data_IF_208973514507
#
_entry.id   IF_208973514507
#
_cell.length_a   1.000
_cell.length_b   1.000
_cell.length_c   1.000
_cell.angle_alpha   90.00
_cell.angle_beta   90.00
_cell.angle_gamma   90.00
#
_symmetry.space_group_name_H-M   'P 1'
#
loop_
_entity.id
_entity.type
_entity.pdbx_description
1 polymer ?
#
# COMPACT_ATOMS: atom_id res chain seq x y z
N UNK A 1 -7.99 -12.35 0.18
CA UNK A 1 -8.12 -10.82 0.01
C UNK A 1 -9.21 -10.29 -0.33
N UNK A 2 -10.04 -10.84 -1.14
CA UNK A 2 -11.38 -10.88 -1.58
C UNK A 2 -12.30 -11.66 -1.82
N UNK A 3 -13.73 -11.61 -0.84
CA UNK A 3 -14.28 -12.74 -1.02
C UNK A 3 -15.37 -12.81 -2.37
N UNK A 4 -15.77 -14.11 -2.51
CA UNK A 4 -16.31 -14.88 -3.87
C UNK A 4 -18.30 -13.29 -3.62
N UNK A 5 -17.84 -13.15 -5.29
CA UNK A 5 -19.04 -12.59 -5.30
C UNK A 5 -18.55 -10.67 -4.81
N UNK A 6 -17.44 -10.59 -3.96
CA UNK A 6 -17.16 -9.35 -3.42
C UNK A 6 -16.73 -8.08 -4.74
N UNK A 7 -17.26 -6.92 -4.30
CA UNK A 7 -16.28 -5.44 -5.26
C UNK A 7 -14.73 -4.99 -4.81
N UNK A 8 -14.05 -5.22 -6.13
CA UNK A 8 -12.61 -4.29 -6.20
C UNK A 8 -12.98 -3.39 -7.07
N UNK A 9 -11.72 -2.31 -6.40
CA UNK A 9 -11.48 -1.32 -6.70
C UNK A 9 -10.19 -0.64 -7.34
N UNK A 10 -9.81 -1.43 -8.56
CA UNK A 10 -7.88 -1.14 -9.07
C UNK A 10 -7.55 0.48 -8.68
N UNK A 11 -6.77 0.91 -8.21
CA UNK A 11 -6.14 1.61 -8.13
C UNK A 11 -5.41 2.28 -9.27
N UNK A 12 -5.78 2.92 -10.41
CA UNK A 12 -5.06 2.48 -11.83
C UNK A 12 -4.37 3.64 -12.02
N UNK A 13 -2.97 3.51 -12.32
CA UNK A 13 -1.97 4.98 -12.53
C UNK A 13 -1.69 4.80 -13.63
N UNK A 14 -1.72 4.16 -14.52
CA UNK A 14 -1.70 3.81 -16.22
C UNK A 14 -0.39 3.08 -16.24
N UNK A 15 0.56 3.21 -15.11
CA UNK A 15 1.99 2.12 -15.25
C UNK A 15 1.58 0.52 -15.37
N UNK A 16 3.05 -0.18 -15.73
CA UNK A 16 2.82 -1.36 -16.00
C UNK A 16 2.23 -2.00 -14.43
N UNK A 17 2.49 -2.32 -13.47
CA UNK A 17 2.05 -2.39 -12.64
C UNK A 17 0.46 -2.59 -11.94
N UNK A 18 -0.35 -1.35 -12.50
CA UNK A 18 -1.78 -0.99 -12.28
C UNK A 18 -2.48 -1.61 -13.62
N UNK A 19 -1.78 -1.91 -14.47
CA UNK A 19 -2.28 -2.50 -16.12
C UNK A 19 -2.08 -4.01 -15.85
N UNK A 20 -1.50 -4.46 -15.23
CA UNK A 20 -1.32 -5.79 -15.05
C UNK A 20 -2.10 -6.69 -14.17
N UNK A 21 -2.47 -5.50 -12.52
CA UNK A 21 -3.24 -6.20 -12.05
C UNK A 21 -4.44 -6.08 -12.53
N UNK A 22 -5.07 -4.78 -13.31
CA UNK A 22 -6.13 -4.10 -13.30
C UNK A 22 -6.53 -5.52 -14.60
N UNK A 23 -5.56 -6.20 -15.71
CA UNK A 23 -6.15 -7.15 -16.63
C UNK A 23 -6.09 -8.74 -15.83
N UNK A 24 -5.52 -9.30 -14.52
CA UNK A 24 -5.57 -10.29 -14.11
C UNK A 24 -6.78 -9.97 -13.32
N UNK A 25 -7.59 -8.75 -12.69
CA UNK A 25 -8.56 -9.11 -11.85
C UNK A 25 -9.72 -9.31 -13.08
N UNK A 26 -9.44 -8.58 -13.97
CA UNK A 26 -10.23 -8.60 -15.45
C UNK A 26 -10.34 -10.20 -15.51
N UNK A 27 -9.58 -10.94 -16.07
CA UNK A 27 -9.23 -12.69 -15.99
C UNK A 27 -10.35 -13.23 -15.29
N UNK A 28 -9.92 -12.74 -13.82
CA UNK A 28 -10.36 -13.43 -12.82
C UNK A 28 -11.88 -13.28 -12.44
N UNK A 29 -12.49 -12.13 -13.06
CA UNK A 29 -13.66 -11.25 -12.39
C UNK A 29 -14.90 -12.80 -12.81
N UNK A 30 -15.45 -13.44 -13.36
CA UNK A 30 -16.25 -14.60 -13.67
C UNK A 30 -15.95 -15.50 -12.91
N UNK A 31 -14.90 -16.22 -12.70
CA UNK A 31 -14.90 -17.26 -12.12
C UNK A 31 -14.26 -16.86 -10.46
N UNK A 32 -14.56 -15.98 -9.57
CA UNK A 32 -14.60 -15.63 -8.71
C UNK A 32 -15.84 -14.24 -8.41
N UNK A 33 -17.00 -14.77 -9.58
CA UNK A 33 -17.98 -13.46 -9.29
C UNK A 33 -17.84 -12.15 -8.91
N UNK A 34 -16.77 -11.48 -9.12
CA UNK A 34 -16.15 -10.54 -8.92
C UNK A 34 -16.74 -9.28 -9.90
N UNK A 35 -17.09 -7.98 -9.04
CA UNK A 35 -17.44 -6.54 -9.10
C UNK A 35 -16.16 -5.88 -9.22
N UNK A 36 -15.28 -5.77 -10.75
CA UNK A 36 -14.15 -5.15 -10.95
C UNK A 36 -14.35 -4.02 -11.39
N UNK A 37 -14.02 -3.03 -10.46
CA UNK A 37 -14.16 -1.18 -10.86
C UNK A 37 -12.59 -0.70 -10.87
N UNK A 38 -12.15 0.74 -11.49
CA UNK A 38 -11.16 1.68 -11.41
C UNK A 38 -11.22 2.90 -11.21
N UNK A 39 -10.19 3.02 -10.53
CA UNK A 39 -10.31 4.43 -9.98
C UNK A 39 -8.83 5.20 -10.24
N UNK A 40 -8.86 6.47 -10.82
CA UNK A 40 -7.97 7.18 -11.21
C UNK A 40 -7.35 8.50 -10.31
N UNK A 41 -6.43 8.69 -9.75
CA UNK A 41 -6.68 10.27 -9.29
C UNK A 41 -5.06 11.04 -10.08
N UNK A 42 -5.75 12.46 -10.91
CA UNK A 42 -4.90 13.33 -11.43
C UNK A 42 -4.18 13.82 -10.34
N UNK A 43 -2.70 14.05 -10.10
CA UNK A 43 -2.59 14.93 -9.15
C UNK A 43 -2.51 16.12 -9.92
N UNK A 44 -1.88 16.65 -11.72
CA UNK A 44 -2.15 18.07 -11.88
C UNK A 44 -0.52 18.35 -11.53
N UNK A 45 0.26 17.32 -11.61
CA UNK A 45 1.82 17.56 -10.96
C UNK A 45 2.62 18.15 -12.29
N UNK A 46 2.46 17.28 -13.27
CA UNK A 46 2.98 16.69 -14.39
C UNK A 46 2.42 17.58 -15.71
N UNK A 47 1.60 18.49 -15.25
CA UNK A 47 0.49 19.21 -16.34
C UNK A 47 0.41 18.00 -17.93
N UNK A 48 0.52 18.52 -19.20
CA UNK A 48 -0.28 17.91 -19.92
C UNK A 48 0.23 16.23 -20.02
N UNK A 49 1.44 15.47 -19.18
CA UNK A 49 1.31 14.26 -18.57
C UNK A 49 0.21 13.93 -18.34
N UNK A 50 0.43 14.09 -16.88
CA UNK A 50 -0.63 13.74 -16.05
C UNK A 50 -2.22 13.51 -16.79
N UNK A 51 -3.04 14.63 -17.84
CA UNK A 51 -3.91 14.71 -18.27
C UNK A 51 -3.80 13.02 -19.59
N UNK A 52 -2.98 12.90 -20.21
CA UNK A 52 -2.14 12.04 -20.79
C UNK A 52 -2.71 10.78 -20.47
N UNK A 53 -2.11 10.32 -19.10
CA UNK A 53 -2.17 9.23 -18.58
C UNK A 53 -3.63 8.74 -17.89
N UNK A 54 -4.22 9.98 -17.92
CA UNK A 54 -5.76 10.42 -17.11
C UNK A 54 -6.59 9.26 -18.36
N UNK A 55 -6.32 9.85 -19.85
CA UNK A 55 -6.92 9.44 -21.12
C UNK A 55 -6.65 8.00 -21.41
N UNK A 56 -5.15 7.94 -20.90
CA UNK A 56 -4.88 6.48 -21.31
C UNK A 56 -5.68 5.43 -20.51
N UNK A 57 -5.82 5.43 -19.12
CA UNK A 57 -6.40 4.85 -18.27
C UNK A 57 -8.12 5.04 -18.67
N UNK A 58 -9.02 6.34 -19.12
CA UNK A 58 -10.21 6.16 -19.48
C UNK A 58 -10.43 5.35 -20.53
N UNK A 59 -9.50 4.88 -21.83
CA UNK A 59 -9.57 4.25 -23.01
C UNK A 59 -9.25 3.00 -22.46
N UNK A 60 -8.63 2.64 -21.47
CA UNK A 60 -8.02 1.44 -21.22
C UNK A 60 -9.31 0.97 -20.20
N UNK A 61 -9.80 1.60 -19.57
CA UNK A 61 -10.98 0.98 -18.51
C UNK A 61 -12.49 1.13 -19.55
N UNK A 62 -12.94 1.83 -20.74
CA UNK A 62 -13.70 1.76 -21.77
C UNK A 62 -13.45 0.28 -23.00
N UNK A 63 -12.63 -0.16 -23.30
CA UNK A 63 -11.76 -1.25 -23.60
C UNK A 63 -12.05 -2.57 -23.35
N UNK A 64 -12.10 -2.60 -21.53
CA UNK A 64 -12.31 -3.60 -20.68
C UNK A 64 -13.51 -3.62 -20.08
N UNK A 65 -14.61 -2.58 -20.53
CA UNK A 65 -16.19 -2.30 -20.29
C UNK A 65 -15.65 -2.17 -18.44
N UNK A 66 -15.01 -1.82 -18.05
CA UNK A 66 -14.15 -1.29 -16.67
C UNK A 66 -15.16 -0.15 -16.08
N UNK A 67 -16.05 0.05 -15.23
CA UNK A 67 -16.07 1.40 -14.81
C UNK A 67 -15.14 2.13 -13.75
N UNK A 68 -15.03 3.36 -14.57
CA UNK A 68 -13.62 4.51 -13.86
C UNK A 68 -13.80 5.41 -13.40
N UNK A 69 -13.81 5.51 -11.63
CA UNK A 69 -13.63 6.76 -10.90
C UNK A 69 -12.32 7.69 -11.61
N UNK A 70 -13.03 8.92 -11.39
CA UNK A 70 -11.50 9.97 -11.61
C UNK A 70 -11.77 11.08 -10.67
N UNK A 71 -10.94 11.17 -9.84
CA UNK A 71 -10.68 12.48 -8.78
C UNK A 71 -9.56 12.97 -9.51
N UNK A 72 -9.46 14.64 -9.74
CA UNK A 72 -8.94 15.76 -9.97
C UNK A 72 -8.44 15.89 -8.68
N UNK A 73 -7.42 16.79 -8.45
CA UNK A 73 -6.67 17.68 -7.76
C UNK A 73 -5.22 18.32 -7.60
N UNK A 74 -5.17 19.76 -7.67
CA UNK A 74 -4.00 20.87 -8.09
C UNK A 74 -3.51 20.66 -6.57
N UNK A 75 -2.57 19.75 -6.64
CA UNK A 75 -1.62 19.14 -5.59
C UNK A 75 -0.88 20.34 -4.85
N UNK A 76 -0.34 21.21 -6.09
CA UNK A 76 0.41 22.40 -5.90
C UNK A 76 -0.15 23.39 -4.95
N UNK A 77 -1.10 23.71 -5.31
CA UNK A 77 -2.27 24.85 -4.19
C UNK A 77 -2.33 24.31 -3.46
N UNK A 78 -3.01 22.64 -2.92
CA UNK A 78 -3.60 22.27 -1.99
C UNK A 78 -2.11 21.67 -0.96
N UNK A 79 -1.18 21.84 -1.15
CA UNK A 79 -0.14 21.65 -0.01
C UNK A 79 0.33 22.65 0.50
N UNK A 80 0.44 24.05 -0.84
CA UNK A 80 0.84 25.57 -0.32
C UNK A 80 -0.06 25.64 0.94
N UNK A 81 -1.17 25.62 0.69
CA UNK A 81 -2.75 25.92 1.67
C UNK A 81 -2.93 25.13 2.89
N UNK A 82 -2.19 24.02 2.85
CA UNK A 82 -2.22 22.60 4.07
C UNK A 82 -0.80 23.20 4.59
N UNK A 83 0.23 23.81 3.45
CA UNK A 83 1.88 23.70 4.61
C UNK A 83 2.47 22.41 4.59
N UNK A 84 2.57 21.46 3.95
CA UNK A 84 2.74 20.15 3.88
C UNK A 84 3.58 19.76 2.76
N UNK A 85 4.31 18.90 2.21
CA UNK A 85 4.54 18.34 1.27
C UNK A 85 3.70 18.01 -0.05
N UNK A 86 4.68 18.37 -1.12
CA UNK A 86 3.34 17.37 -2.18
C UNK A 86 3.26 15.94 -1.90
N UNK A 87 4.17 15.62 -2.08
CA UNK A 87 3.94 13.45 -1.58
C UNK A 87 3.19 13.77 -0.30
N UNK A 88 3.39 14.06 0.42
CA UNK A 88 2.24 14.26 1.77
C UNK A 88 0.65 14.46 1.31
N UNK A 89 0.49 15.41 0.56
CA UNK A 89 -0.69 15.89 -0.01
C UNK A 89 -1.25 15.00 -0.65
N UNK A 90 -0.29 14.59 -1.92
CA UNK A 90 -0.73 13.65 -2.84
C UNK A 90 -1.34 12.29 -2.21
N UNK A 91 -0.45 12.21 -1.19
CA UNK A 91 -0.81 10.70 -0.67
C UNK A 91 -2.36 11.16 0.13
N UNK A 92 -2.44 11.63 0.91
CA UNK A 92 -3.75 12.28 2.00
C UNK A 92 -5.16 11.95 0.78
N UNK A 93 -4.87 13.20 -0.37
CA UNK A 93 -6.00 12.78 -1.74
C UNK A 93 -6.38 11.48 -2.11
N UNK A 94 -5.25 10.67 -2.12
CA UNK A 94 -5.46 9.13 -2.62
C UNK A 94 -6.35 8.45 -1.58
N UNK A 95 -5.37 8.46 -0.17
CA UNK A 95 -6.15 7.56 0.46
C UNK A 95 -7.73 7.99 1.22
N UNK A 96 -7.99 9.60 1.11
CA UNK A 96 -9.36 10.42 1.31
C UNK A 96 -10.22 9.59 0.32
N UNK A 97 -9.61 9.74 -1.12
CA UNK A 97 -10.45 9.25 -2.59
C UNK A 97 -10.54 7.35 -2.14
N UNK A 98 -9.60 6.90 -1.69
CA UNK A 98 -9.77 5.24 -2.13
C UNK A 98 -10.96 5.07 -0.51
N UNK A 99 -10.77 5.66 0.72
CA UNK A 99 -11.89 5.39 1.90
C UNK A 99 -13.15 5.96 1.53
N UNK A 100 -13.36 7.20 0.44
CA UNK A 100 -14.63 7.46 -0.01
C UNK A 100 -15.28 6.15 -1.09
N UNK A 101 -14.46 5.38 -1.92
CA UNK A 101 -14.59 4.86 -2.96
C UNK A 101 -15.20 3.39 -2.04
N UNK A 102 -14.36 3.35 -1.21
CA UNK A 102 -13.86 1.80 -0.52
C UNK A 102 -15.69 1.48 0.28
N UNK A 103 -16.22 2.44 1.47
CA UNK A 103 -17.32 2.98 1.75
C UNK A 103 -18.56 3.27 0.54
N UNK A 104 -18.55 4.26 0.07
CA UNK A 104 -19.99 4.02 -1.14
C UNK A 104 -19.99 2.48 -1.96
N UNK A 105 -19.03 1.52 -1.96
CA UNK A 105 -19.43 0.79 -2.62
C UNK A 105 -18.97 -0.84 -2.21
N UNK A 106 -18.90 -0.47 -0.65
CA UNK A 106 -18.44 -1.72 -0.13
C UNK A 106 -17.33 -2.48 -0.09
N UNK A 107 -16.53 -1.88 -0.81
CA UNK A 107 -15.16 -2.55 -1.89
C UNK A 107 -14.13 -2.56 -1.19
N UNK A 108 -13.06 -3.38 -1.56
CA UNK A 108 -11.71 -3.63 -1.48
C UNK A 108 -10.49 -2.65 -2.64
N UNK A 109 -10.09 -1.83 -2.00
CA UNK A 109 -9.04 -1.18 -3.11
C UNK A 109 -8.06 -1.79 -3.49
N UNK A 110 -7.73 -2.44 -4.79
CA UNK A 110 -6.39 -2.95 -5.03
C UNK A 110 -5.41 -2.25 -5.23
N UNK A 111 -3.99 -1.98 -4.97
CA UNK A 111 -3.20 -1.48 -5.37
C UNK A 111 -1.81 -1.92 -5.48
N UNK A 112 -1.20 -2.00 -6.91
CA UNK A 112 -0.45 -2.78 -7.73
C UNK A 112 1.39 -2.62 -6.74
N UNK A 113 1.12 -2.25 -5.54
CA UNK A 113 2.46 -2.59 -4.50
C UNK A 113 2.72 -4.25 -5.02
N UNK A 114 4.14 -4.42 -5.77
CA UNK A 114 5.09 -5.05 -5.79
C UNK A 114 6.06 -5.40 -5.05
N UNK A 115 6.91 -6.51 -5.29
CA UNK A 115 8.25 -7.08 -4.10
C UNK A 115 9.07 -6.13 -4.02
N UNK A 116 9.46 -5.19 -5.14
CA UNK A 116 10.43 -4.23 -5.16
C UNK A 116 10.32 -3.04 -4.75
N UNK A 117 8.88 -2.40 -4.65
CA UNK A 117 8.67 -1.61 -3.69
C UNK A 117 8.54 -2.16 -2.09
N UNK A 118 8.04 -3.30 -2.00
CA UNK A 118 8.56 -4.16 -0.64
C UNK A 118 9.73 -4.02 -0.10
N UNK A 119 10.79 -4.37 -0.92
CA UNK A 119 12.12 -4.11 -0.42
C UNK A 119 12.44 -2.90 -0.53
N UNK A 120 12.22 -1.88 -1.12
CA UNK A 120 12.93 -0.35 -0.99
C UNK A 120 11.79 0.42 0.26
N UNK A 121 10.99 -0.24 0.73
CA UNK A 121 9.95 0.38 2.02
C UNK A 121 10.50 -0.39 2.92
N UNK A 122 11.40 -1.86 2.95
CA UNK A 122 11.84 -2.31 4.05
C UNK A 122 13.64 -1.75 4.34
N UNK A 123 14.28 -1.32 3.10
CA UNK A 123 15.44 -0.43 3.55
C UNK A 123 15.31 0.98 3.82
N UNK A 124 14.27 1.57 3.34
CA UNK A 124 14.19 3.07 3.96
C UNK A 124 13.53 2.89 5.15
N UNK A 125 12.37 1.76 6.17
CA UNK A 125 12.28 1.94 7.25
C UNK A 125 13.55 1.73 8.06
N UNK A 126 14.41 0.82 7.42
CA UNK A 126 15.69 0.28 8.61
C UNK A 126 16.69 1.58 8.60
N UNK A 127 16.73 2.45 7.37
CA UNK A 127 17.31 3.70 7.80
C UNK A 127 16.99 4.69 8.62
N UNK A 128 15.55 4.71 9.25
CA UNK A 128 14.78 5.64 9.49
C UNK A 128 14.93 4.66 11.03
N UNK A 129 15.41 3.51 11.33
CA UNK A 129 15.47 3.17 12.96
C UNK A 129 13.70 2.54 13.27
N UNK A 130 13.29 1.93 12.32
CA UNK A 130 11.40 1.68 12.63
C UNK A 130 11.16 0.60 13.19
N UNK A 131 10.27 0.13 13.96
CA UNK A 131 10.07 -0.55 14.66
C UNK A 131 9.91 -2.04 14.02
N UNK A 132 9.50 -2.83 14.68
CA UNK A 132 9.33 -4.39 14.45
C UNK A 132 8.09 -4.11 13.15
N UNK A 133 7.30 -3.45 13.31
CA UNK A 133 5.96 -3.67 12.47
C UNK A 133 6.65 -2.87 11.43
N UNK A 134 7.04 -1.72 11.37
CA UNK A 134 7.88 -1.24 9.84
C UNK A 134 8.89 -1.85 9.27
N UNK A 135 9.33 -2.82 9.67
CA UNK A 135 10.03 -3.56 9.54
C UNK A 135 9.89 -4.93 8.80
N UNK A 136 8.48 -5.11 8.86
CA UNK A 136 7.70 -6.01 8.27
C UNK A 136 7.45 -5.87 6.84
N UNK A 137 7.38 -4.80 6.13
CA UNK A 137 7.11 -4.09 5.15
C UNK A 137 6.18 -3.54 4.67
N UNK A 138 5.76 -3.66 3.29
CA UNK A 138 4.39 -3.95 3.42
C UNK A 138 3.06 -4.19 3.46
N UNK A 139 2.12 -4.46 3.75
CA UNK A 139 1.34 -5.39 4.39
C UNK A 139 0.44 -5.76 3.31
N UNK A 140 0.21 -7.26 2.86
CA UNK A 140 -0.53 -7.49 2.33
C UNK A 140 -2.15 -7.16 1.77
N UNK A 141 -2.50 -7.07 3.31
CA UNK A 141 -4.15 -6.35 3.65
C UNK A 141 -3.96 -5.54 4.73
N UNK A 142 -4.27 -4.29 4.46
CA UNK A 142 -4.71 -3.05 5.41
C UNK A 142 -5.93 -2.69 5.33
N UNK A 143 -7.06 -3.32 6.29
CA UNK A 143 -8.11 -2.44 6.20
C UNK A 143 -9.03 -2.94 4.94
N UNK A 144 -9.25 -1.78 3.89
CA UNK A 144 -10.08 -2.05 3.13
C UNK A 144 -8.82 -2.00 1.43
N UNK A 145 -7.38 -1.76 2.08
CA UNK A 145 -6.68 -1.90 1.04
C UNK A 145 -5.71 -3.30 0.62
N UNK A 146 -6.02 -3.84 -0.71
CA UNK A 146 -4.63 -5.27 -0.75
C UNK A 146 -4.20 -5.03 -1.72
N UNK A 147 -3.13 -5.57 -1.36
CA UNK A 147 -2.03 -5.76 -2.70
C UNK A 147 -1.50 -7.32 -3.16
N UNK A 148 -2.51 -7.43 -4.07
CA UNK A 148 -2.10 -8.69 -5.04
C UNK A 148 -0.81 -8.96 -5.55
N UNK A 149 -0.62 -8.19 -5.51
CA UNK A 149 0.72 -8.40 -6.20
C UNK A 149 2.76 -7.97 -5.41
N UNK A 150 2.22 -8.22 -4.14
CA UNK A 150 3.11 -7.74 -3.37
C UNK A 150 4.50 -8.97 -3.11
N UNK A 151 4.17 -9.78 -3.64
CA UNK A 151 5.02 -10.94 -3.88
C UNK A 151 5.23 -11.93 -5.27
N UNK A 152 5.15 -10.44 -6.29
CA UNK A 152 5.32 -10.55 -7.63
C UNK A 152 6.55 -9.25 -7.72
N UNK A 153 7.94 -9.66 -8.29
CA UNK A 153 8.68 -8.98 -9.05
C UNK A 153 8.38 -8.09 -10.50
N UNK A 154 8.95 -6.90 -10.44
CA UNK A 154 8.59 -5.78 -11.23
C UNK A 154 8.77 -6.21 -12.88
N UNK A 155 10.19 -7.47 -12.55
CA UNK A 155 10.53 -7.97 -13.66
C UNK A 155 9.24 -9.20 -14.28
N UNK A 156 9.12 -10.02 -13.49
CA UNK A 156 7.83 -10.88 -13.67
C UNK A 156 6.49 -9.97 -14.25
N UNK A 157 5.97 -8.94 -13.66
CA UNK A 157 5.34 -8.13 -14.37
C UNK A 157 5.15 -7.38 -15.64
N UNK A 158 6.24 -6.74 -15.87
CA UNK A 158 6.65 -6.31 -17.17
C UNK A 158 7.03 -7.63 -18.37
N UNK A 159 7.40 -8.49 -18.14
CA UNK A 159 7.34 -9.93 -18.96
C UNK A 159 5.63 -10.45 -18.91
N UNK A 160 4.75 -10.15 -18.21
CA UNK A 160 3.51 -10.23 -18.15
C UNK A 160 3.04 -9.49 -19.06
N UNK A 161 2.85 -8.28 -19.03
CA UNK A 161 2.61 -7.29 -19.71
C UNK A 161 3.05 -7.21 -21.31
N UNK A 162 3.95 -7.75 -21.68
CA UNK A 162 4.86 -8.23 -22.92
C UNK A 162 4.30 -9.23 -23.90
N UNK A 163 3.86 -10.21 -22.65
CA UNK A 163 3.45 -11.46 -23.43
C UNK A 163 2.02 -11.31 -23.69
N UNK A 164 1.27 -10.50 -22.51
CA UNK A 164 -0.01 -9.99 -23.65
C UNK A 164 -0.27 -8.91 -24.25
N UNK A 165 0.69 -8.57 -24.38
CA UNK A 165 0.96 -7.49 -25.65
C UNK A 165 0.23 -6.03 -24.87
N UNK A 166 0.14 -5.72 -23.18
CA UNK A 166 -0.73 -5.10 -22.78
C UNK A 166 0.24 -3.45 -23.02
N UNK A 167 -0.28 -2.58 -23.50
CA UNK A 167 -0.09 -1.09 -23.24
C UNK A 167 0.43 -0.54 -22.24
N UNK A 168 1.08 0.53 -21.64
CA UNK A 168 1.20 0.82 -20.36
C UNK A 168 2.10 2.01 -20.54
N UNK A 169 1.73 3.50 -19.58
CA UNK A 169 2.52 4.61 -19.40
C UNK A 169 3.87 4.34 -18.44
N UNK A 170 5.23 4.85 -19.18
CA UNK A 170 6.22 5.18 -18.68
C UNK A 170 6.63 6.61 -17.80
N UNK A 171 6.03 6.44 -16.26
CA UNK A 171 6.47 8.03 -15.68
C UNK A 171 7.57 8.47 -15.66
N UNK A 172 7.70 9.36 -15.94
CA UNK A 172 9.38 10.19 -16.06
C UNK A 172 9.96 10.39 -14.96
N UNK A 173 9.37 10.63 -13.86
CA UNK A 173 9.63 10.98 -12.49
C UNK A 173 10.76 9.49 -11.89
N UNK A 174 10.10 8.36 -12.62
CA UNK A 174 10.86 7.19 -12.15
C UNK A 174 13.16 7.23 -12.43
N UNK A 175 13.08 8.06 -13.04
CA UNK A 175 14.18 8.41 -13.56
C UNK A 175 15.19 9.19 -13.06
N UNK A 176 14.94 10.05 -11.94
CA UNK A 176 15.34 10.86 -11.24
C UNK A 176 15.72 10.39 -10.06
N UNK A 177 17.20 10.89 -8.82
CA UNK A 177 17.11 10.47 -7.73
C UNK A 177 16.62 11.66 -6.76
N UNK A 178 15.57 12.12 -6.91
CA UNK A 178 14.61 13.05 -6.25
C UNK A 178 14.72 12.91 -5.06
N UNK A 179 14.09 11.89 -5.03
CA UNK A 179 13.00 11.00 -4.33
C UNK A 179 13.68 9.97 -3.18
N UNK A 180 14.27 10.50 -2.26
CA UNK A 180 14.68 8.92 -1.04
C UNK A 180 14.74 7.57 -1.75
N UNK A 181 13.62 7.22 -2.17
CA UNK A 181 13.17 6.12 -2.80
C UNK A 181 13.96 5.29 -3.87
N UNK A 182 14.00 6.78 -4.89
CA UNK A 182 14.73 6.10 -6.38
C UNK A 182 16.15 5.99 -5.81
N UNK A 183 16.64 6.72 -5.15
CA UNK A 183 18.35 6.85 -4.39
C UNK A 183 17.99 4.96 -4.04
N UNK A 184 17.38 4.43 -3.35
CA UNK A 184 17.08 3.26 -2.77
C UNK A 184 17.33 2.43 -4.07
N UNK A 185 16.47 2.77 -5.19
CA UNK A 185 16.12 1.70 -6.19
C UNK A 185 17.54 2.25 -7.10
N UNK A 186 18.00 3.31 -7.41
CA UNK A 186 19.07 3.08 -8.39
C UNK A 186 20.49 2.84 -7.81
N UNK A 187 20.85 2.86 -6.32
CA UNK A 187 22.02 2.99 -6.06
C UNK A 187 22.01 2.14 -5.15
N UNK A 188 21.25 1.76 -4.41
CA UNK A 188 21.22 0.54 -3.32
C UNK A 188 20.68 -1.27 -3.54
N UNK A 189 19.91 -0.97 -4.33
CA UNK A 189 19.07 -1.84 -4.59
C UNK A 189 20.17 -2.66 -5.62
N UNK A 190 20.47 -2.48 -6.65
CA UNK A 190 21.99 -2.73 -7.38
C UNK A 190 22.97 -3.86 -6.36
N UNK A 191 23.35 -2.88 -5.91
CA UNK A 191 24.83 -3.65 -4.88
C UNK A 191 24.09 -4.85 -4.21
N UNK A 192 22.85 -4.60 -3.72
CA UNK A 192 22.46 -5.55 -2.71
C UNK A 192 22.13 -6.82 -3.79
N UNK A 193 21.73 -6.75 -4.91
CA UNK A 193 21.63 -7.82 -5.93
C UNK A 193 22.85 -8.55 -6.23
N UNK A 194 24.01 -7.67 -6.14
CA UNK A 194 25.17 -8.44 -6.98
C UNK A 194 25.54 -9.38 -5.44
N UNK A 195 25.41 -9.15 -4.35
CA UNK A 195 25.56 -9.53 -3.16
C UNK A 195 24.56 -10.88 -3.29
N UNK A 196 23.51 -10.51 -3.20
CA UNK A 196 22.55 -11.37 -3.21
C UNK A 196 21.15 -11.37 -4.45
N UNK A 197 21.66 -11.90 -5.33
CA UNK A 197 20.42 -12.06 -6.82
C UNK A 197 18.99 -11.83 -6.49
N UNK A 198 18.68 -12.79 -5.19
CA UNK A 198 16.90 -13.04 -4.81
C UNK A 198 16.95 -12.53 -3.35
N UNK A 199 18.05 -11.00 -3.43
CA UNK A 199 17.31 -10.47 -2.59
C UNK A 199 16.01 -10.17 -1.85
N UNK A 200 14.91 -9.33 -3.10
CA UNK A 200 13.79 -9.72 -3.03
C UNK A 200 12.86 -10.29 -2.13
N UNK A 201 13.19 -11.84 -2.71
CA UNK A 201 12.65 -12.85 -1.84
C UNK A 201 13.44 -13.17 -0.91
N UNK A 202 14.47 -13.33 -0.34
CA UNK A 202 14.66 -13.42 1.08
C UNK A 202 14.29 -11.89 2.14
N UNK A 203 14.15 -10.91 1.71
CA UNK A 203 13.66 -9.59 2.23
C UNK A 203 12.37 -9.93 2.59
N UNK A 204 11.47 -10.47 1.49
CA UNK A 204 10.08 -10.61 2.08
C UNK A 204 9.76 -12.17 2.61
N UNK A 205 10.68 -13.18 2.86
CA UNK A 205 10.24 -14.22 3.90
C UNK A 205 11.15 -13.39 5.14
N UNK A 206 11.95 -12.61 5.53
CA UNK A 206 11.93 -11.77 6.61
C UNK A 206 11.15 -10.76 6.87
N UNK A 207 10.28 -10.33 6.14
CA UNK A 207 9.19 -9.34 6.30
C UNK A 207 7.88 -10.59 6.89
N UNK A 208 7.75 -11.61 6.09
CA UNK A 208 6.82 -12.81 6.51
C UNK A 208 7.04 -12.87 8.28
N UNK A 209 8.48 -13.47 8.75
CA UNK A 209 8.50 -13.79 9.91
C UNK A 209 8.34 -12.72 10.44
N UNK A 210 8.55 -11.41 10.61
CA UNK A 210 8.52 -10.19 10.94
C UNK A 210 6.93 -10.04 11.64
N UNK A 211 6.14 -9.74 10.55
CA UNK A 211 4.89 -9.93 10.49
C UNK A 211 4.44 -10.62 11.35
N UNK A 212 4.72 -12.19 11.35
CA UNK A 212 4.10 -13.01 12.18
C UNK A 212 4.23 -12.62 13.72
N UNK A 213 5.42 -12.54 14.20
CA UNK A 213 6.06 -11.81 15.63
C UNK A 213 4.88 -10.93 15.73
N UNK A 214 5.22 -9.90 14.99
CA UNK A 214 4.17 -8.44 14.94
C UNK A 214 2.95 -8.71 15.71
N UNK A 215 2.25 -9.81 15.00
CA UNK A 215 0.44 -10.19 15.12
C UNK A 215 0.54 -10.98 16.49
N UNK A 216 2.01 -11.49 16.92
CA UNK A 216 1.68 -12.52 17.91
C UNK A 216 2.00 -11.45 19.23
N UNK A 217 2.81 -10.62 19.13
CA UNK A 217 3.15 -9.70 20.31
C UNK A 217 1.73 -8.68 20.48
N UNK A 218 1.29 -8.36 19.18
CA UNK A 218 -0.26 -7.22 19.14
C UNK A 218 -1.39 -7.72 19.63
N UNK A 219 -1.84 -9.28 19.33
CA UNK A 219 -2.32 -9.95 20.05
C UNK A 219 -2.23 -10.35 21.46
N UNK A 220 -1.47 -10.85 22.22
CA UNK A 220 -0.93 -10.68 23.31
C UNK A 220 -0.63 -9.21 23.74
N UNK A 221 -0.67 -7.98 23.83
CA UNK A 221 -0.76 -6.90 24.57
C UNK A 221 -2.58 -7.06 24.60
N UNK A 222 -3.31 -7.04 23.35
CA UNK A 222 -4.39 -6.96 23.57
C UNK A 222 -5.03 -7.83 24.43
N UNK A 223 -4.56 -9.20 24.75
CA UNK A 223 -5.20 -9.94 25.74
C UNK A 223 -4.52 -9.57 27.26
N UNK A 224 -3.61 -8.30 27.27
CA UNK A 224 -3.19 -8.30 28.88
C UNK A 224 -3.69 -6.82 29.17
N UNK A 225 -4.33 -6.23 27.81
CA UNK A 225 -5.65 -5.22 28.27
C UNK A 225 -6.66 -6.05 28.79
N UNK A 226 -7.44 -7.00 28.13
CA UNK A 226 -8.26 -7.27 28.46
C UNK A 226 -8.67 -8.02 29.82
N UNK A 227 -7.06 -9.04 30.24
CA UNK A 227 -6.97 -9.61 31.65
C UNK A 227 -6.94 -8.25 32.38
N UNK A 228 -5.94 -7.10 32.51
CA UNK A 228 -6.23 -6.08 33.08
C UNK A 228 -7.40 -4.92 33.23
N UNK A 229 -8.58 -4.94 32.83
CA UNK A 229 -9.20 -4.14 32.66
C UNK A 229 -10.16 -3.74 34.23
N UNK A 230 -10.08 -3.17 34.27
CA UNK A 230 -11.37 -2.91 35.71
C UNK A 230 -12.29 -1.77 35.85
N UNK A 231 -13.55 -1.77 35.36
CA UNK A 231 -14.21 -0.73 34.90
C UNK A 231 -13.63 -0.06 33.81
N UNK A 232 -12.97 1.48 34.22
CA UNK A 232 -13.02 2.02 32.74
C UNK A 232 -11.24 2.54 33.21
N UNK A 233 -11.10 1.56 34.00
CA UNK A 233 -9.04 2.01 34.29
C UNK A 233 -8.43 0.31 33.98
N UNK A 234 -7.37 0.14 34.13
CA UNK A 234 -6.88 -1.45 34.37
C UNK A 234 -5.71 -1.28 35.71
N UNK A 235 -5.89 -2.75 36.19
CA UNK A 235 -5.48 -3.45 37.26
C UNK A 235 -3.44 -2.88 37.31
N UNK A 236 -3.23 -2.53 37.96
CA UNK A 236 -1.59 -2.03 37.81
C UNK A 236 -0.81 -3.73 38.00
N UNK A 237 -1.67 -4.26 39.32
CA UNK A 237 -0.55 -5.71 39.71
C UNK A 237 -0.44 -6.67 38.36
N UNK A 238 -1.77 -6.31 37.32
CA UNK A 238 -1.76 -7.84 36.36
C UNK A 238 -1.20 -6.69 35.28
N UNK A 239 -0.32 -5.52 35.27
CA UNK A 239 0.63 -5.17 34.45
C UNK A 239 2.01 -5.55 34.81
N UNK A 240 2.15 -4.97 35.83
CA UNK A 240 3.81 -5.27 36.58
C UNK A 240 4.13 -6.69 36.12
N UNK A 241 3.38 -7.98 36.01
CA UNK A 241 4.15 -8.96 35.74
C UNK A 241 4.57 -9.34 34.56
N UNK A 242 3.86 -8.57 33.60
CA UNK A 242 3.51 -8.63 32.11
C UNK A 242 5.26 -8.70 31.45
N UNK A 243 5.11 -9.52 30.25
CA UNK A 243 6.95 -9.16 29.29
C UNK A 243 6.74 -7.97 28.70
N UNK A 244 7.91 -7.04 29.09
CA UNK A 244 8.15 -5.70 29.00
C UNK A 244 7.76 -5.19 27.37
N UNK A 245 7.85 -6.25 26.40
CA UNK A 245 7.54 -6.42 24.94
C UNK A 245 6.42 -6.03 24.74
N UNK A 246 5.21 -6.89 25.43
CA UNK A 246 3.95 -7.39 25.26
C UNK A 246 3.30 -5.90 26.19
N UNK A 247 3.71 -5.30 26.94
CA UNK A 247 3.42 -4.19 27.98
C UNK A 247 3.90 -3.05 27.60
N UNK A 248 4.75 -2.96 26.64
CA UNK A 248 4.88 -1.73 25.82
C UNK A 248 3.80 -1.38 24.70
N UNK A 249 3.70 -2.74 23.99
CA UNK A 249 2.84 -3.20 22.75
C UNK A 249 1.28 -2.43 23.18
N UNK A 250 0.89 -3.41 24.66
CA UNK A 250 -0.37 -3.08 25.12
C UNK A 250 -0.97 -1.35 25.39
N UNK A 251 0.38 -0.46 25.88
CA UNK A 251 0.36 0.62 26.30
C UNK A 251 0.33 1.36 24.71
N UNK A 252 0.93 1.19 23.34
CA UNK A 252 0.83 1.59 22.29
C UNK A 252 -0.77 1.37 21.60
N UNK A 253 -1.05 0.09 22.27
CA UNK A 253 -2.74 0.23 21.58
C UNK A 253 -3.67 1.20 22.21
N UNK A 254 -3.47 1.30 24.14
CA UNK A 254 -3.83 2.40 24.20
C UNK A 254 -3.63 3.88 23.38
N UNK A 255 -2.63 4.32 23.26
CA UNK A 255 -2.13 5.73 22.98
C UNK A 255 -3.35 5.87 21.68
N UNK A 256 -2.71 4.78 20.61
CA UNK A 256 -3.58 4.90 19.60
C UNK A 256 -5.13 4.96 19.65
N UNK A 257 -5.55 4.44 20.17
CA UNK A 257 -7.29 4.09 20.81
C UNK A 257 -7.76 5.98 21.40
N UNK A 258 -6.88 6.62 22.02
CA UNK A 258 -6.68 8.10 22.88
C UNK A 258 -6.90 8.76 21.59
N UNK A 259 -5.50 8.77 20.50
CA UNK A 259 -5.64 9.77 19.20
C UNK A 259 -7.06 9.71 18.36
N UNK A 260 -7.11 8.60 18.41
CA UNK A 260 -8.99 8.61 17.53
C UNK A 260 -9.93 8.86 18.04
N UNK A 261 -10.08 9.42 19.64
CA UNK A 261 -11.54 10.29 20.06
C UNK A 261 -11.12 11.36 20.42
N UNK A 262 -10.16 11.84 19.87
CA UNK A 262 -10.07 13.53 19.76
C UNK A 262 -10.13 14.12 18.68
N UNK A 263 -10.50 13.47 17.30
CA UNK A 263 -10.70 13.97 16.18
C UNK A 263 -12.31 14.17 15.65
#
# INVERSE_FOLDING_TARGET
MVDYGGTVIVALSGGADSVCLLHNLVLLKDKYNLKVMACHLNHHLRGEESNSDMEFCKELCRQNNIELFVKEVDVDKLSNELKISHEECGRNCRYEFFNFLAEKYNAKIATAHNSDDNLETTIYNMTRGASLKGLSGIPKVRDYIIRPLINTSREKIEEYCKGYGLKYVTDSTNLTDEYTRNKIRHNVIPVLKEINPSVENTVLQMNSTLSEIAEYIEKSGQLLLKIAQSGEGYLTNKLKDANIVVLKEAIAILEDAIDVNEI
#
